data_IF_226012289835
#
_entry.id   IF_226012289835
#
_cell.length_a   1.000
_cell.length_b   1.000
_cell.length_c   1.000
_cell.angle_alpha   90.00
_cell.angle_beta   90.00
_cell.angle_gamma   90.00
#
_symmetry.space_group_name_H-M   'P 1'
#
loop_
_entity.id
_entity.type
_entity.pdbx_description
1 polymer ?
#
# COMPACT_ATOMS: atom_id res chain seq x y z
N UNK A 1 19.40 2.67 -17.46
CA UNK A 1 18.60 1.32 -17.15
C UNK A 1 18.65 1.36 -15.57
N UNK A 2 19.28 1.27 -14.86
CA UNK A 2 18.56 1.20 -13.66
C UNK A 2 17.91 2.06 -13.36
N UNK A 3 18.14 3.33 -13.36
CA UNK A 3 17.16 4.27 -13.17
C UNK A 3 15.35 3.82 -13.65
N UNK A 4 15.46 3.83 -14.67
CA UNK A 4 14.13 3.05 -15.98
C UNK A 4 13.08 2.00 -14.51
N UNK A 5 14.08 1.22 -14.34
CA UNK A 5 13.98 0.33 -13.09
C UNK A 5 12.81 0.54 -11.65
N UNK A 6 14.06 1.52 -11.40
CA UNK A 6 13.62 2.46 -10.16
C UNK A 6 12.60 2.73 -10.23
N UNK A 7 12.44 3.56 -11.66
CA UNK A 7 11.08 4.34 -11.88
C UNK A 7 9.69 3.29 -11.74
N UNK A 8 10.17 2.24 -12.08
CA UNK A 8 9.01 1.50 -12.39
C UNK A 8 8.55 0.47 -11.04
N UNK A 9 9.32 0.48 -10.12
CA UNK A 9 9.08 0.25 -8.75
C UNK A 9 8.48 1.53 -8.03
N UNK A 10 8.79 2.48 -8.07
CA UNK A 10 8.15 3.66 -7.50
C UNK A 10 7.36 3.63 -7.79
N UNK A 11 6.84 3.81 -9.04
CA UNK A 11 4.95 3.74 -9.62
C UNK A 11 4.30 2.94 -8.90
N UNK A 12 4.59 1.53 -8.76
CA UNK A 12 4.06 0.34 -8.17
C UNK A 12 3.67 0.91 -6.85
N UNK A 13 4.51 1.25 -6.29
CA UNK A 13 5.03 1.71 -5.05
C UNK A 13 4.05 2.93 -4.31
N UNK A 14 3.83 4.08 -5.35
CA UNK A 14 3.28 5.46 -5.41
C UNK A 14 1.67 4.80 -5.60
N UNK A 15 1.21 3.96 -6.60
CA UNK A 15 0.22 3.87 -6.48
C UNK A 15 -0.49 2.69 -5.03
N UNK A 16 0.23 2.02 -4.60
CA UNK A 16 -0.53 1.30 -3.37
C UNK A 16 -0.31 2.58 -2.35
N UNK A 17 0.15 3.41 -2.02
CA UNK A 17 0.53 4.47 -1.48
C UNK A 17 -0.53 5.66 -1.34
N UNK A 18 -1.31 5.86 -2.71
CA UNK A 18 -2.18 7.01 -2.98
C UNK A 18 -3.35 5.67 -2.73
N UNK A 19 -3.80 5.02 -3.12
CA UNK A 19 -4.71 4.11 -2.62
C UNK A 19 -5.01 3.82 -1.20
N UNK A 20 -3.75 3.53 -0.39
CA UNK A 20 -3.69 3.32 1.29
C UNK A 20 -4.68 5.39 1.85
N UNK A 21 -3.97 6.24 0.91
CA UNK A 21 -4.29 7.07 1.69
C UNK A 21 -5.81 7.76 1.62
N UNK A 22 -6.13 7.43 0.40
CA UNK A 22 -7.74 7.52 -0.33
C UNK A 22 -8.49 6.13 0.78
N UNK A 23 -8.41 5.35 0.88
CA UNK A 23 -8.86 3.95 1.56
C UNK A 23 -8.78 4.59 3.23
N UNK A 24 -7.62 5.46 3.60
CA UNK A 24 -7.26 6.40 5.14
C UNK A 24 -8.92 6.97 4.95
N UNK A 25 -9.05 7.84 4.46
CA UNK A 25 -10.39 8.65 4.16
C UNK A 25 -11.34 8.32 4.65
N UNK A 26 -11.63 7.04 3.58
CA UNK A 26 -13.20 6.54 3.38
C UNK A 26 -12.74 6.20 4.82
N UNK A 27 -12.27 5.10 5.55
CA UNK A 27 -12.67 4.61 6.26
C UNK A 27 -13.02 5.41 7.72
N UNK A 28 -12.35 6.20 7.90
CA UNK A 28 -12.58 7.46 8.63
C UNK A 28 -13.75 8.02 8.53
N UNK A 29 -14.60 8.43 7.25
CA UNK A 29 -15.74 8.86 7.04
C UNK A 29 -16.55 8.05 7.66
N UNK A 30 -16.36 6.24 7.10
CA UNK A 30 -17.25 5.29 7.68
C UNK A 30 -17.50 5.17 9.31
N UNK A 31 -16.36 5.10 9.78
CA UNK A 31 -16.61 5.13 10.85
C UNK A 31 -16.91 6.01 11.81
N UNK A 32 -16.98 7.52 11.20
CA UNK A 32 -18.02 8.32 11.87
C UNK A 32 -19.34 8.78 11.78
N UNK A 33 -19.47 7.57 10.58
CA UNK A 33 -21.02 7.00 10.08
C UNK A 33 -21.80 6.43 10.68
N UNK A 34 -20.81 5.40 11.76
CA UNK A 34 -21.34 4.04 12.14
C UNK A 34 -21.21 3.28 11.31
N UNK A 35 -20.56 2.86 9.63
CA UNK A 35 -20.79 1.99 9.10
C UNK A 35 -19.62 0.78 9.21
N UNK A 36 -19.94 0.36 10.31
CA UNK A 36 -18.81 -0.37 10.78
C UNK A 36 -18.46 -1.86 9.57
N UNK A 37 -19.64 -2.58 9.25
CA UNK A 37 -19.28 -3.79 7.96
C UNK A 37 -18.58 -2.86 6.84
N UNK A 38 -18.47 -1.63 6.57
CA UNK A 38 -18.03 -0.99 4.99
C UNK A 38 -16.72 -0.53 5.89
N UNK A 39 -16.51 -0.38 7.40
CA UNK A 39 -15.07 0.29 7.82
C UNK A 39 -14.45 -1.09 7.26
N UNK A 40 -14.93 -2.21 8.16
CA UNK A 40 -14.25 -3.69 8.00
C UNK A 40 -13.53 -3.64 6.85
N UNK A 41 -14.42 -3.52 5.95
CA UNK A 41 -14.01 -4.09 4.33
C UNK A 41 -12.99 -3.08 3.49
N UNK A 42 -12.98 -1.67 4.21
CA UNK A 42 -12.21 -0.42 3.64
C UNK A 42 -10.62 -0.92 4.22
N UNK A 43 -10.58 -1.43 5.38
CA UNK A 43 -9.71 -1.83 6.42
C UNK A 43 -8.95 -3.08 5.42
N UNK A 44 -9.74 -4.28 5.22
CA UNK A 44 -9.18 -4.85 4.66
C UNK A 44 -8.50 -4.37 3.30
N UNK A 45 -8.83 -3.79 2.65
CA UNK A 45 -8.10 -3.60 1.17
C UNK A 45 -6.80 -2.27 1.90
N UNK A 46 -6.94 -1.57 2.76
CA UNK A 46 -5.53 -0.94 3.06
C UNK A 46 -4.59 -2.19 3.37
N UNK A 47 -5.14 -3.22 4.28
CA UNK A 47 -3.78 -4.26 4.60
C UNK A 47 -3.19 -4.74 3.43
N UNK A 48 -4.27 -5.05 2.65
CA UNK A 48 -3.73 -5.74 1.41
C UNK A 48 -2.50 -4.88 0.75
N UNK A 49 -3.09 -3.82 0.37
CA UNK A 49 -2.02 -2.74 -0.11
C UNK A 49 -0.50 -2.58 0.76
N UNK A 50 -1.14 -2.39 2.46
CA UNK A 50 0.09 -2.50 3.19
C UNK A 50 1.30 -3.49 3.16
N UNK A 51 0.33 -4.83 2.49
CA UNK A 51 1.01 -6.23 2.57
C UNK A 51 2.21 -6.00 1.36
N UNK A 52 1.37 -5.74 0.38
CA UNK A 52 2.37 -5.80 -1.12
C UNK A 52 3.26 -4.82 -0.83
N UNK A 53 3.39 -3.94 -0.27
CA UNK A 53 4.43 -2.83 0.04
C UNK A 53 5.17 -3.19 0.93
N UNK A 54 5.61 -3.82 1.77
CA UNK A 54 6.30 -5.10 2.99
C UNK A 54 6.84 -6.08 2.01
N UNK A 55 6.00 -6.99 1.23
CA UNK A 55 6.85 -7.74 0.12
C UNK A 55 7.70 -6.97 -1.14
N UNK A 56 7.13 -5.79 -1.50
CA UNK A 56 8.10 -5.32 -2.35
C UNK A 56 9.55 -4.45 -1.64
N UNK A 57 9.40 -3.95 -0.59
CA UNK A 57 10.49 -3.69 0.34
C UNK A 57 11.33 -4.94 0.82
N UNK A 58 10.87 -6.67 1.58
CA UNK A 58 11.83 -7.19 1.51
C UNK A 58 12.30 -7.54 0.56
N UNK A 59 11.91 -7.85 -0.79
CA UNK A 59 13.13 -7.90 -2.25
C UNK A 59 13.76 -7.05 -2.16
N UNK A 60 13.58 -5.49 -1.69
CA UNK A 60 14.87 -4.91 -2.04
C UNK A 60 15.65 -5.32 -1.11
N UNK A 61 15.28 -5.10 0.32
CA UNK A 61 16.63 -5.38 1.45
C UNK A 61 17.19 -7.07 0.95
N UNK A 62 16.48 -8.12 -0.02
CA UNK A 62 17.01 -9.27 0.12
C UNK A 62 17.83 -8.88 -0.93
N UNK A 63 18.10 -8.33 -1.66
CA UNK A 63 18.84 -8.07 -2.68
C UNK A 63 20.12 -7.34 -2.68
N UNK A 64 19.93 -6.29 -1.53
CA UNK A 64 20.97 -5.33 -0.87
C UNK A 64 21.66 -6.17 0.02
N UNK A 65 21.32 -6.93 0.63
CA UNK A 65 22.23 -8.12 1.75
C UNK A 65 22.55 -9.38 0.72
N UNK A 66 22.11 -9.46 -0.16
CA UNK A 66 22.89 -10.88 -1.38
C UNK A 66 24.20 -9.86 -2.28
N UNK A 67 23.57 -8.77 -2.88
CA UNK A 67 24.38 -8.12 -3.55
C UNK A 67 25.37 -7.37 -3.23
#
# INVERSE_FOLDING_TARGET
MTTERLNILDQDYSESMIRIQQLHKQLQKELRENKFVAARNTARKIAVDAMLIGIWCKEFVDKRENG
#
